data_IF_651838402806
#
_entry.id   IF_651838402806
#
_cell.length_a   1.000
_cell.length_b   1.000
_cell.length_c   1.000
_cell.angle_alpha   90.00
_cell.angle_beta   90.00
_cell.angle_gamma   90.00
#
_symmetry.space_group_name_H-M   'P 1'
#
loop_
_entity.id
_entity.type
_entity.pdbx_description
1 polymer ?
#
# COMPACT_ATOMS: atom_id res chain seq x y z
N UNK A 1 15.27 -47.04 6.04
CA UNK A 1 16.03 -46.70 7.42
C UNK A 1 17.39 -47.15 7.01
N UNK A 2 18.45 -46.46 6.51
CA UNK A 2 19.49 -46.27 6.66
C UNK A 2 20.42 -45.31 6.99
N UNK A 3 21.13 -46.13 8.30
CA UNK A 3 22.12 -44.90 9.51
C UNK A 3 23.04 -44.38 8.55
N UNK A 4 23.42 -42.95 8.52
CA UNK A 4 25.29 -43.12 8.26
C UNK A 4 25.00 -42.03 8.99
N UNK A 5 25.72 -42.89 10.45
CA UNK A 5 26.44 -42.07 11.52
C UNK A 5 27.68 -41.55 10.84
N UNK A 6 27.68 -40.12 10.61
CA UNK A 6 29.14 -39.39 10.36
C UNK A 6 29.99 -39.29 11.53
N UNK A 7 31.32 -40.13 11.57
CA UNK A 7 31.89 -40.17 12.70
C UNK A 7 32.50 -38.83 12.79
N UNK A 8 32.06 -37.88 13.73
CA UNK A 8 32.59 -36.69 14.28
C UNK A 8 34.26 -36.94 14.69
N UNK A 9 35.53 -37.27 14.09
CA UNK A 9 36.45 -37.42 14.35
C UNK A 9 36.63 -36.06 15.57
N UNK A 10 36.83 -36.27 16.60
CA UNK A 10 36.96 -35.59 17.78
C UNK A 10 38.39 -34.96 17.74
N UNK A 11 39.09 -34.45 16.87
CA UNK A 11 40.81 -33.73 16.88
C UNK A 11 40.58 -32.79 17.33
N UNK A 12 40.63 -33.59 18.73
CA UNK A 12 41.75 -32.66 19.30
C UNK A 12 43.21 -32.79 19.43
N UNK A 13 43.32 -30.79 19.41
CA UNK A 13 44.13 -30.60 19.32
C UNK A 13 45.45 -30.75 20.41
N UNK A 14 46.39 -31.15 19.39
CA UNK A 14 47.95 -32.21 20.49
C UNK A 14 48.57 -31.51 21.51
N UNK A 15 48.11 -31.52 22.83
CA UNK A 15 48.73 -30.87 24.07
C UNK A 15 50.26 -30.36 24.10
N UNK A 16 50.82 -29.82 23.38
CA UNK A 16 52.19 -29.50 23.57
C UNK A 16 52.98 -28.97 25.14
N UNK A 17 53.40 -29.85 26.08
CA UNK A 17 53.77 -29.66 27.25
C UNK A 17 55.01 -28.93 26.55
N UNK A 18 55.32 -27.76 27.29
CA UNK A 18 57.11 -27.29 27.58
C UNK A 18 57.09 -26.26 28.07
N UNK A 19 57.15 -26.23 29.57
CA UNK A 19 57.56 -24.99 30.47
C UNK A 19 59.16 -24.42 30.30
N UNK A 20 59.04 -23.34 29.11
CA UNK A 20 59.61 -22.01 29.27
C UNK A 20 59.31 -21.18 30.09
N UNK A 21 60.39 -20.17 29.87
CA UNK A 21 60.56 -19.08 31.36
C UNK A 21 59.28 -18.15 30.43
N UNK A 22 58.27 -18.06 31.08
CA UNK A 22 56.78 -17.13 30.98
C UNK A 22 57.07 -16.07 29.82
N UNK A 23 56.55 -16.26 28.65
CA UNK A 23 56.88 -14.82 27.63
C UNK A 23 55.64 -13.81 27.81
N UNK A 24 55.78 -13.05 28.72
CA UNK A 24 54.84 -12.08 29.21
C UNK A 24 54.88 -11.16 28.22
N UNK A 25 55.81 -11.34 26.80
CA UNK A 25 55.68 -10.51 26.04
C UNK A 25 54.73 -11.19 25.09
N UNK A 26 54.40 -12.15 25.09
CA UNK A 26 53.29 -12.95 23.99
C UNK A 26 51.90 -13.08 24.39
N UNK A 27 51.78 -13.02 25.88
CA UNK A 27 50.48 -12.93 26.21
C UNK A 27 49.97 -11.76 26.36
N UNK A 28 50.89 -10.60 26.37
CA UNK A 28 50.30 -9.41 26.81
C UNK A 28 49.98 -8.83 25.24
N UNK A 29 50.97 -9.06 23.99
CA UNK A 29 50.12 -8.72 22.47
C UNK A 29 48.82 -9.67 22.09
N UNK A 30 48.89 -11.10 22.47
CA UNK A 30 47.26 -11.74 22.36
C UNK A 30 46.33 -11.36 23.26
N UNK A 31 46.62 -10.37 24.42
CA UNK A 31 45.39 -10.11 25.33
C UNK A 31 45.11 -8.84 24.47
N UNK A 32 46.25 -7.82 24.11
CA UNK A 32 45.49 -6.52 23.35
C UNK A 32 44.88 -6.94 21.68
N UNK A 33 45.60 -7.84 20.73
CA UNK A 33 45.00 -8.17 19.69
C UNK A 33 43.46 -8.74 20.35
N UNK A 34 43.10 -9.61 21.51
CA UNK A 34 41.91 -9.89 21.96
C UNK A 34 40.75 -8.54 21.90
N UNK A 35 41.32 -7.57 22.94
CA UNK A 35 40.91 -6.52 23.47
C UNK A 35 40.73 -5.91 21.88
N UNK A 36 41.22 -5.28 21.61
CA UNK A 36 41.19 -4.71 19.91
C UNK A 36 39.91 -5.42 19.00
N UNK A 37 40.01 -6.97 19.15
CA UNK A 37 39.53 -7.46 18.28
C UNK A 37 37.45 -7.53 19.37
N UNK A 38 37.22 -7.14 20.33
CA UNK A 38 36.25 -7.63 21.20
C UNK A 38 35.69 -6.41 20.94
N UNK A 39 36.56 -5.18 21.08
CA UNK A 39 35.90 -3.63 20.61
C UNK A 39 35.88 -3.07 19.60
N UNK A 40 36.35 -4.10 18.43
CA UNK A 40 35.62 -4.09 16.92
C UNK A 40 34.36 -4.73 16.68
N UNK A 41 34.29 -5.70 17.67
CA UNK A 41 33.34 -6.54 17.29
C UNK A 41 31.89 -6.12 18.15
N UNK A 42 31.74 -5.76 19.10
CA UNK A 42 31.10 -4.48 19.90
C UNK A 42 30.76 -3.42 19.10
N UNK A 43 32.10 -2.67 18.49
CA UNK A 43 31.34 -1.51 17.44
C UNK A 43 30.36 -1.75 16.14
N UNK A 44 30.82 -3.07 15.56
CA UNK A 44 30.12 -3.59 14.64
C UNK A 44 28.88 -4.11 14.96
N UNK A 45 28.69 -4.76 16.25
CA UNK A 45 26.98 -5.18 16.59
C UNK A 45 26.26 -3.63 16.99
N UNK A 46 26.57 -2.63 17.60
CA UNK A 46 26.20 -1.46 17.87
C UNK A 46 26.18 -0.44 16.29
N UNK A 47 26.73 -0.94 15.42
CA UNK A 47 26.39 -0.08 13.89
C UNK A 47 24.97 -0.83 13.28
N UNK A 48 25.64 -2.20 13.15
CA UNK A 48 24.55 -3.10 12.74
C UNK A 48 23.01 -3.21 13.58
N UNK A 49 23.11 -3.09 14.65
CA UNK A 49 21.55 -2.56 15.18
C UNK A 49 21.09 -1.52 14.96
N UNK A 50 21.80 -0.11 14.67
CA UNK A 50 21.75 1.16 14.59
C UNK A 50 21.61 0.91 13.06
N UNK A 51 22.03 0.20 11.85
CA UNK A 51 21.54 -0.46 10.69
C UNK A 51 20.15 -0.43 10.40
N UNK A 52 19.96 -1.65 11.06
CA UNK A 52 18.73 -2.62 11.66
C UNK A 52 17.22 -1.40 11.82
N UNK A 53 17.45 -1.02 12.79
CA UNK A 53 16.66 -0.13 12.94
C UNK A 53 16.34 1.00 11.76
N UNK A 54 17.14 1.47 11.40
CA UNK A 54 16.98 2.75 10.02
C UNK A 54 16.38 1.80 9.38
N UNK A 55 16.53 0.95 8.64
CA UNK A 55 16.00 0.09 8.07
C UNK A 55 14.96 -0.70 8.24
N UNK A 56 14.25 -0.71 9.46
CA UNK A 56 12.96 -0.91 9.91
C UNK A 56 12.01 0.33 9.61
N UNK A 57 12.60 1.58 10.19
CA UNK A 57 12.16 2.71 10.29
C UNK A 57 11.75 3.06 8.75
N UNK A 58 12.83 3.17 7.49
CA UNK A 58 12.36 3.30 6.27
C UNK A 58 11.27 2.89 5.59
N UNK A 59 11.11 0.63 6.16
CA UNK A 59 9.95 0.32 5.96
C UNK A 59 8.57 0.87 5.79
N UNK A 60 8.75 1.46 7.64
CA UNK A 60 7.96 1.68 7.43
C UNK A 60 7.11 3.17 7.42
N UNK A 61 7.79 4.10 7.01
CA UNK A 61 7.64 5.23 6.27
C UNK A 61 7.45 5.10 4.94
N UNK A 62 8.06 3.82 4.06
CA UNK A 62 7.20 3.68 2.50
C UNK A 62 5.77 2.98 3.04
N UNK A 63 5.80 2.44 3.78
CA UNK A 63 4.44 1.51 3.78
C UNK A 63 3.20 2.67 4.22
N UNK A 64 3.74 3.76 4.70
CA UNK A 64 2.82 4.99 5.04
C UNK A 64 2.39 5.49 4.15
N UNK A 65 3.11 6.07 3.28
CA UNK A 65 3.05 6.92 1.93
C UNK A 65 2.63 6.18 1.03
N UNK A 66 2.47 4.98 0.88
CA UNK A 66 2.04 3.74 -0.11
C UNK A 66 0.84 3.98 0.73
N UNK A 67 0.39 3.74 1.69
CA UNK A 67 -1.05 3.47 2.16
C UNK A 67 -1.57 5.53 1.93
N UNK A 68 -1.28 6.17 2.40
CA UNK A 68 -1.88 7.35 2.34
C UNK A 68 -1.83 7.92 0.72
N UNK A 69 -0.95 7.53 -0.19
CA UNK A 69 -1.40 7.91 -2.10
C UNK A 69 -2.57 6.48 -2.12
N UNK A 70 -2.39 5.23 -1.64
CA UNK A 70 -4.09 4.63 -1.74
C UNK A 70 -5.17 5.32 -1.26
N UNK A 71 -4.97 5.53 -0.16
CA UNK A 71 -6.39 6.39 0.61
C UNK A 71 -6.78 7.83 -0.15
N UNK A 72 -5.68 8.19 -0.99
CA UNK A 72 -5.99 9.45 -1.59
C UNK A 72 -6.29 9.05 -3.38
N UNK A 73 -6.03 8.03 -4.03
CA UNK A 73 -6.70 7.40 -4.93
C UNK A 73 -8.27 7.17 -4.79
N UNK A 74 -8.24 6.34 -3.91
CA UNK A 74 -9.62 6.11 -3.46
C UNK A 74 -10.57 7.28 -2.96
N UNK A 75 -10.12 8.07 -2.75
CA UNK A 75 -11.10 9.26 -2.50
C UNK A 75 -11.46 10.09 -4.21
N UNK A 76 -10.39 9.98 -5.11
CA UNK A 76 -10.22 10.46 -5.89
C UNK A 76 -11.50 9.66 -6.83
N UNK A 77 -11.47 8.70 -6.57
CA UNK A 77 -12.60 7.54 -7.37
C UNK A 77 -14.03 7.91 -6.85
N UNK A 78 -13.86 8.20 -5.35
CA UNK A 78 -15.44 9.06 -4.73
C UNK A 78 -15.75 9.71 -5.28
N UNK A 79 -15.05 10.59 -5.28
CA UNK A 79 -15.26 12.50 -5.85
C UNK A 79 -15.75 11.59 -7.58
N UNK A 80 -15.23 11.08 -7.89
CA UNK A 80 -15.56 11.04 -9.58
C UNK A 80 -17.43 9.83 -9.63
N UNK A 81 -17.26 9.02 -9.05
CA UNK A 81 -18.65 8.33 -8.58
C UNK A 81 -19.47 9.03 -7.95
N UNK A 82 -19.15 9.87 -7.39
CA UNK A 82 -20.28 10.79 -6.94
C UNK A 82 -20.90 12.11 -8.36
N UNK A 83 -19.93 12.44 -8.90
CA UNK A 83 -20.15 13.16 -10.07
C UNK A 83 -21.11 12.45 -11.06
N UNK A 84 -20.69 11.30 -11.56
CA UNK A 84 -21.22 10.13 -12.33
C UNK A 84 -22.43 9.80 -11.70
N UNK A 85 -23.32 9.55 -10.90
CA UNK A 85 -24.33 9.64 -9.69
C UNK A 85 -25.16 11.35 -10.44
N UNK A 86 -24.61 12.36 -9.81
CA UNK A 86 -25.45 13.33 -9.99
C UNK A 86 -25.60 13.48 -11.77
N UNK A 87 -24.51 13.04 -12.56
CA UNK A 87 -25.04 13.17 -14.45
C UNK A 87 -26.17 12.19 -14.68
N UNK A 88 -25.88 10.99 -13.36
CA UNK A 88 -27.05 10.32 -13.94
C UNK A 88 -28.69 10.31 -13.41
N UNK A 89 -28.31 10.90 -12.20
CA UNK A 89 -29.91 11.67 -12.55
C UNK A 89 -30.34 12.63 -13.10
N UNK A 90 -29.32 13.56 -13.16
CA UNK A 90 -29.59 14.57 -14.28
C UNK A 90 -30.27 14.21 -15.56
N UNK A 91 -29.81 13.13 -16.21
CA UNK A 91 -29.57 12.17 -17.44
C UNK A 91 -31.57 11.98 -17.25
N UNK A 92 -31.75 10.99 -16.40
CA UNK A 92 -32.90 10.50 -15.71
C UNK A 92 -34.07 11.34 -15.90
N UNK A 93 -34.02 12.49 -15.21
CA UNK A 93 -35.23 13.46 -15.59
C UNK A 93 -35.50 13.87 -16.44
N UNK A 94 -34.56 14.50 -17.36
CA UNK A 94 -34.31 15.28 -18.59
C UNK A 94 -35.17 14.10 -19.47
N UNK A 95 -34.50 12.80 -19.75
CA UNK A 95 -35.24 11.67 -20.26
C UNK A 95 -37.13 11.10 -20.14
N UNK A 96 -37.08 11.85 -18.71
CA UNK A 96 -38.69 11.42 -18.27
C UNK A 96 -39.41 12.65 -18.43
N UNK A 97 -39.21 14.06 -18.21
CA UNK A 97 -39.53 15.15 -18.66
C UNK A 97 -39.64 15.21 -20.64
N UNK A 98 -38.60 15.02 -21.15
CA UNK A 98 -38.95 14.43 -22.78
C UNK A 98 -40.50 13.62 -23.21
N UNK A 99 -40.49 12.22 -21.79
CA UNK A 99 -41.75 11.69 -22.76
C UNK A 99 -42.37 11.64 -22.24
N UNK A 100 -43.10 12.89 -21.13
CA UNK A 100 -44.29 13.75 -20.43
C UNK A 100 -44.74 14.69 -21.57
N UNK A 101 -43.89 14.96 -22.24
CA UNK A 101 -44.01 16.46 -23.24
C UNK A 101 -44.73 15.16 -24.73
N UNK A 102 -44.71 14.50 -24.61
CA UNK A 102 -45.20 13.58 -25.83
C UNK A 102 -46.33 12.94 -25.63
N UNK A 103 -46.94 12.91 -24.35
CA UNK A 103 -48.25 12.36 -23.77
C UNK A 103 -49.16 13.50 -23.91
N UNK A 104 -49.06 14.56 -24.18
CA UNK A 104 -50.21 15.38 -23.81
C UNK A 104 -50.97 15.89 -25.25
N UNK A 105 -50.84 15.30 -26.21
CA UNK A 105 -51.05 15.59 -27.87
C UNK A 105 -51.92 14.58 -28.28
N UNK A 106 -52.01 12.90 -27.56
CA UNK A 106 -53.04 12.32 -27.80
C UNK A 106 -53.80 11.68 -27.22
N UNK A 107 -55.18 11.25 -27.00
CA UNK A 107 -56.07 11.01 -25.58
C UNK A 107 -56.21 9.38 -25.72
N UNK A 108 -56.89 9.08 -24.42
CA UNK A 108 -57.40 8.36 -24.02
C UNK A 108 -57.01 6.19 -24.82
N UNK A 109 -56.19 5.75 -24.17
CA UNK A 109 -56.20 4.18 -23.83
C UNK A 109 -55.94 3.97 -22.59
N UNK A 110 -56.95 3.29 -21.68
CA UNK A 110 -56.23 2.32 -20.80
C UNK A 110 -55.06 1.70 -21.04
N UNK A 111 -54.74 0.82 -20.57
CA UNK A 111 -53.84 -0.74 -20.64
C UNK A 111 -52.45 -0.32 -21.15
N UNK A 112 -51.22 -0.09 -19.94
CA UNK A 112 -49.97 0.22 -19.88
C UNK A 112 -49.65 0.11 -18.87
N UNK A 113 -50.20 -0.68 -17.40
CA UNK A 113 -49.32 -0.72 -16.60
C UNK A 113 -48.28 -2.03 -16.66
N UNK A 114 -48.27 -2.64 -17.52
CA UNK A 114 -47.27 -4.21 -17.51
C UNK A 114 -45.74 -3.82 -18.09
N UNK A 115 -45.42 -2.50 -18.38
CA UNK A 115 -43.92 -1.83 -18.98
C UNK A 115 -43.42 -0.41 -18.07
N UNK A 116 -43.68 -1.03 -16.62
CA UNK A 116 -42.70 -0.42 -16.27
C UNK A 116 -41.46 -1.17 -16.07
N UNK A 117 -41.54 -2.29 -16.49
CA UNK A 117 -40.03 -3.46 -16.18
C UNK A 117 -39.11 -2.68 -17.47
N UNK A 118 -38.99 -2.22 -17.91
CA UNK A 118 -37.87 -1.46 -18.22
C UNK A 118 -36.69 -0.72 -17.21
N UNK A 119 -36.77 -1.37 -16.38
CA UNK A 119 -35.62 -1.11 -15.55
C UNK A 119 -34.48 -1.23 -16.33
N UNK A 120 -34.11 0.33 -16.93
CA UNK A 120 -32.96 0.16 -17.94
C UNK A 120 -31.65 0.59 -17.33
N UNK A 121 -31.60 -0.65 -16.90
CA UNK A 121 -30.06 -1.08 -16.55
C UNK A 121 -28.78 0.40 -17.14
N UNK A 122 -28.55 0.80 -15.71
CA UNK A 122 -27.46 2.36 -16.07
C UNK A 122 -26.97 2.17 -17.44
N UNK A 123 -27.47 3.53 -18.11
CA UNK A 123 -26.94 3.80 -19.48
C UNK A 123 -25.40 4.03 -19.43
N UNK A 124 -24.43 3.55 -19.62
CA UNK A 124 -23.18 3.63 -20.03
C UNK A 124 -23.67 5.19 -19.91
N UNK A 125 -22.37 6.47 -19.57
CA UNK A 125 -22.40 7.67 -19.49
C UNK A 125 -21.66 7.69 -20.76
N UNK A 126 -22.11 8.63 -21.39
CA UNK A 126 -21.17 9.17 -23.15
C UNK A 126 -20.65 10.83 -22.31
N UNK A 127 -19.27 10.73 -22.86
CA UNK A 127 -18.30 12.45 -23.01
C UNK A 127 -19.42 13.19 -23.38
N UNK A 128 -20.65 13.26 -24.15
CA UNK A 128 -21.78 14.11 -24.13
C UNK A 128 -22.36 14.56 -22.80
N UNK A 129 -22.58 13.80 -21.74
CA UNK A 129 -23.49 14.08 -20.99
C UNK A 129 -22.40 14.60 -19.60
N UNK A 130 -21.53 14.31 -19.85
CA UNK A 130 -20.40 15.44 -19.14
C UNK A 130 -20.89 16.79 -19.61
N UNK A 131 -20.98 17.90 -18.35
CA UNK A 131 -20.65 19.11 -18.35
C UNK A 131 -19.80 19.55 -17.98
N UNK A 132 -18.65 21.36 -18.27
CA UNK A 132 -18.44 21.92 -17.35
C UNK A 132 -18.08 22.14 -15.90
N UNK A 133 -19.52 22.65 -15.71
CA UNK A 133 -20.28 22.46 -14.43
C UNK A 133 -19.83 21.33 -13.21
N UNK A 134 -19.86 19.91 -13.98
CA UNK A 134 -19.39 18.38 -13.27
C UNK A 134 -17.71 18.85 -13.28
N UNK A 135 -16.91 18.70 -14.08
CA UNK A 135 -15.88 19.24 -14.00
C UNK A 135 -15.40 20.35 -12.68
N UNK A 136 -16.24 21.44 -13.04
CA UNK A 136 -16.16 22.20 -11.62
C UNK A 136 -16.38 21.50 -10.54
N UNK A 137 -17.81 21.13 -10.23
CA UNK A 137 -18.25 19.90 -9.15
C UNK A 137 -16.86 19.26 -8.80
N UNK A 138 -16.39 18.51 -9.70
CA UNK A 138 -15.58 17.20 -8.86
C UNK A 138 -14.25 18.23 -8.61
N UNK A 139 -13.87 19.12 -8.75
CA UNK A 139 -12.41 20.02 -8.01
C UNK A 139 -12.70 20.39 -6.55
N UNK A 140 -14.09 21.33 -6.84
CA UNK A 140 -14.95 21.38 -5.57
C UNK A 140 -14.92 20.21 -4.70
N UNK A 141 -14.93 19.01 -5.30
CA UNK A 141 -14.78 17.93 -3.89
C UNK A 141 -13.78 17.59 -3.79
N UNK A 142 -12.96 17.95 -4.58
CA UNK A 142 -11.31 17.11 -4.48
C UNK A 142 -11.09 18.48 -3.15
N UNK A 143 -11.10 19.55 -3.41
CA UNK A 143 -10.63 20.52 -2.76
C UNK A 143 -11.38 20.76 -1.57
N UNK A 144 -12.64 20.43 -1.14
CA UNK A 144 -13.16 20.08 -0.08
C UNK A 144 -12.64 18.91 1.18
N UNK A 145 -11.73 18.37 0.87
CA UNK A 145 -10.98 17.41 1.61
C UNK A 145 -9.34 18.15 1.80
N UNK A 146 -9.21 18.89 2.85
CA UNK A 146 -8.06 19.20 3.04
C UNK A 146 -6.62 18.66 3.49
N UNK A 147 -7.05 16.85 3.69
CA UNK A 147 -6.08 16.35 3.91
C UNK A 147 -5.58 15.77 3.00
N UNK A 148 -5.99 15.81 1.65
CA UNK A 148 -5.14 15.23 0.12
C UNK A 148 -4.75 16.40 -0.76
N UNK A 149 -4.19 17.86 -0.68
CA UNK A 149 -3.71 19.23 -0.78
C UNK A 149 -2.60 19.16 -0.26
#
# INVERSE_FOLDING_TARGET
MSDSESLFHNHLPPLWGKTGPSSHFGNECCARATELLRNQNARLRTSLELERRIVMRLRLEQSNTASEKAESEDFFLKCCEEVKKEIQIRRTRAASEASKARTTDRGKSADNFARQQNARLPRDLTLHDFLKTDRRRLLELIISNDEIL
#
